data_IF_147615456275
#
_entry.id   IF_147615456275
#
_cell.length_a   1.000
_cell.length_b   1.000
_cell.length_c   1.000
_cell.angle_alpha   90.00
_cell.angle_beta   90.00
_cell.angle_gamma   90.00
#
_symmetry.space_group_name_H-M   'P 1'
#
loop_
_entity.id
_entity.type
_entity.pdbx_description
1 polymer ?
#
# COMPACT_ATOMS: atom_id res chain seq x y z
N UNK A 1 -10.89 -5.45 4.17
CA UNK A 1 -9.26 -5.30 3.54
C UNK A 1 -9.84 -4.88 2.16
N UNK A 2 -9.14 -3.88 1.58
CA UNK A 2 -9.56 -3.49 0.14
C UNK A 2 -9.22 -5.02 -0.86
N UNK A 3 -8.38 -5.65 -0.63
CA UNK A 3 -7.51 -7.18 -1.10
C UNK A 3 -7.02 -7.98 -0.02
N UNK A 4 -6.40 -8.84 -0.15
CA UNK A 4 -5.70 -9.85 0.58
C UNK A 4 -4.67 -8.85 1.63
N UNK A 5 -3.97 -9.51 2.44
CA UNK A 5 -2.97 -8.78 3.36
C UNK A 5 -1.46 -8.86 2.86
N UNK A 6 -1.64 -8.99 1.32
CA UNK A 6 -0.17 -8.88 0.55
C UNK A 6 -0.49 -7.24 0.13
N UNK A 7 1.00 -7.08 -0.37
CA UNK A 7 1.77 -5.69 -1.24
C UNK A 7 0.66 -5.39 -2.82
N UNK A 8 0.63 -4.13 -2.80
CA UNK A 8 0.25 -4.02 -4.41
C UNK A 8 0.70 -4.94 -5.24
N UNK A 9 -0.20 -5.12 -6.83
CA UNK A 9 0.48 -5.98 -7.62
C UNK A 9 1.21 -5.72 -8.44
N UNK A 10 2.37 -5.92 -8.67
CA UNK A 10 4.03 -5.31 -9.15
C UNK A 10 4.71 -4.69 -8.14
N UNK A 11 5.15 -5.00 -6.73
CA UNK A 11 5.28 -3.98 -5.78
C UNK A 11 6.06 -4.77 -4.79
N UNK A 12 6.38 -6.23 -5.72
CA UNK A 12 7.51 -7.23 -4.21
C UNK A 12 8.79 -7.33 -4.56
N UNK A 13 9.26 -6.60 -3.68
CA UNK A 13 10.89 -6.30 -3.30
C UNK A 13 11.51 -7.49 -2.71
N UNK A 14 11.02 -8.39 -2.86
CA UNK A 14 11.50 -9.73 -2.21
C UNK A 14 13.02 -10.35 -3.81
N UNK A 15 13.72 -10.82 -3.11
CA UNK A 15 15.00 -11.42 -4.29
C UNK A 15 14.36 -11.97 -4.77
N UNK A 16 13.30 -13.09 -4.57
CA UNK A 16 12.48 -13.89 -5.50
C UNK A 16 11.78 -13.78 -6.44
N UNK A 17 11.30 -12.41 -6.39
CA UNK A 17 10.39 -11.87 -6.70
C UNK A 17 10.35 -11.56 -8.52
N UNK A 18 10.39 -11.06 -9.54
CA UNK A 18 10.46 -10.91 -10.61
C UNK A 18 9.93 -9.51 -11.26
N UNK A 19 9.66 -8.77 -9.59
CA UNK A 19 8.72 -7.37 -10.27
C UNK A 19 10.50 -6.02 -10.31
N UNK A 20 9.93 -5.16 -10.93
CA UNK A 20 10.97 -4.27 -11.30
C UNK A 20 11.27 -3.67 -9.96
N UNK A 21 12.79 -2.97 -9.23
CA UNK A 21 12.82 -2.51 -8.32
C UNK A 21 12.34 -0.59 -9.13
N UNK A 22 12.61 0.58 -7.84
CA UNK A 22 12.24 1.63 -8.08
C UNK A 22 13.94 2.03 -8.44
N UNK A 23 14.01 2.63 -9.83
CA UNK A 23 15.64 2.90 -10.62
C UNK A 23 15.58 3.79 -10.71
N UNK A 24 15.84 5.31 -9.77
CA UNK A 24 15.92 6.25 -9.76
C UNK A 24 17.10 6.96 -10.24
N UNK A 25 18.17 6.36 -10.97
CA UNK A 25 19.35 7.11 -12.03
C UNK A 25 18.49 7.01 -13.13
N UNK A 26 18.64 8.64 -13.28
CA UNK A 26 18.50 9.36 -15.00
C UNK A 26 19.10 8.91 -15.67
N UNK A 27 20.43 8.70 -15.46
CA UNK A 27 21.12 7.62 -16.62
C UNK A 27 21.01 6.53 -16.95
N UNK A 28 20.73 5.51 -15.59
CA UNK A 28 20.34 4.27 -16.36
C UNK A 28 19.15 4.19 -17.62
N UNK A 29 19.13 3.63 -18.49
CA UNK A 29 18.31 3.11 -19.34
C UNK A 29 17.50 2.22 -18.59
N UNK A 30 17.36 1.94 -17.73
CA UNK A 30 15.84 1.00 -16.73
C UNK A 30 15.95 2.29 -15.89
N UNK A 31 15.35 3.48 -15.82
CA UNK A 31 15.28 4.66 -15.05
C UNK A 31 13.47 4.05 -15.32
N UNK A 32 12.71 4.38 -14.33
CA UNK A 32 11.60 3.86 -14.01
C UNK A 32 10.27 4.86 -13.22
N UNK A 33 10.85 5.95 -12.65
CA UNK A 33 10.67 6.68 -11.24
C UNK A 33 8.92 6.86 -11.64
N UNK A 34 8.57 7.70 -12.49
CA UNK A 34 7.66 8.67 -13.56
C UNK A 34 6.73 7.23 -13.24
N UNK A 35 6.82 5.78 -14.43
CA UNK A 35 5.84 4.75 -14.35
C UNK A 35 5.37 3.97 -12.78
N UNK A 36 6.36 3.76 -12.21
CA UNK A 36 6.23 2.71 -10.80
C UNK A 36 4.89 4.07 -9.82
N UNK A 37 5.51 5.13 -9.52
CA UNK A 37 4.75 6.08 -9.26
C UNK A 37 3.13 6.72 -9.68
N UNK A 38 3.32 6.06 -10.65
CA UNK A 38 2.34 6.32 -12.03
C UNK A 38 1.04 5.20 -11.35
N UNK A 39 1.63 3.98 -11.46
CA UNK A 39 1.28 2.35 -11.33
C UNK A 39 1.05 2.77 -9.63
N UNK A 40 1.65 3.00 -8.56
CA UNK A 40 1.38 3.14 -7.10
C UNK A 40 0.06 3.96 -7.01
N UNK A 41 0.16 5.42 -7.63
CA UNK A 41 -0.93 6.50 -7.25
C UNK A 41 -2.54 5.46 -8.17
N UNK A 42 -2.12 4.93 -9.52
CA UNK A 42 -3.26 4.15 -10.10
C UNK A 42 -4.25 3.46 -8.90
N UNK A 43 -3.22 2.56 -8.69
CA UNK A 43 -3.46 1.92 -7.12
C UNK A 43 -4.58 2.31 -5.84
N UNK A 44 -4.25 3.18 -5.27
CA UNK A 44 -4.50 4.13 -4.87
C UNK A 44 -6.00 5.04 -4.91
N UNK A 45 -6.06 5.08 -6.36
CA UNK A 45 -7.08 5.82 -6.69
C UNK A 45 -8.40 4.78 -6.49
N UNK A 46 -7.85 3.77 -6.67
CA UNK A 46 -8.78 2.32 -6.95
C UNK A 46 -8.87 1.87 -5.00
N UNK A 47 -7.92 2.05 -4.06
CA UNK A 47 -7.76 1.66 -2.93
C UNK A 47 -8.93 2.76 -1.70
N UNK A 48 -8.63 3.91 -2.30
CA UNK A 48 -9.49 5.07 -1.76
C UNK A 48 -10.82 5.09 -2.18
N UNK A 49 -11.43 4.51 -2.88
CA UNK A 49 -12.78 4.36 -2.90
C UNK A 49 -13.28 3.56 -2.20
N UNK A 50 -13.00 2.27 -1.47
CA UNK A 50 -13.69 1.62 -0.53
C UNK A 50 -13.04 1.91 0.66
N UNK A 51 -12.64 2.49 1.03
CA UNK A 51 -12.29 3.34 2.42
C UNK A 51 -13.52 4.80 2.32
N UNK A 52 -13.62 4.28 4.28
CA UNK A 52 -14.33 6.15 4.69
C UNK A 52 -13.46 7.99 5.13
N UNK A 53 -12.58 7.03 4.81
CA UNK A 53 -11.37 7.84 5.84
C UNK A 53 -10.12 8.36 5.15
N UNK A 54 -9.39 9.14 4.84
CA UNK A 54 -8.81 9.85 4.73
C UNK A 54 -7.27 9.38 4.73
N UNK A 55 -6.87 8.55 5.63
CA UNK A 55 -6.15 7.55 6.25
C UNK A 55 -6.84 6.20 5.15
N UNK A 56 -5.54 5.67 4.91
CA UNK A 56 -5.98 4.14 4.44
C UNK A 56 -4.40 3.56 4.86
N UNK A 57 -4.55 2.25 4.86
CA UNK A 57 -3.33 1.08 5.07
C UNK A 57 -3.32 0.32 3.88
N UNK A 58 -1.79 0.41 3.59
CA UNK A 58 -1.14 -0.35 2.43
C UNK A 58 -0.37 -1.28 3.50
N UNK A 59 -0.53 -2.51 2.54
CA UNK A 59 0.13 -4.03 3.48
C UNK A 59 0.81 -4.17 2.53
N UNK A 60 2.62 -3.67 2.82
CA UNK A 60 3.79 -3.93 2.12
C UNK A 60 4.40 -5.29 2.18
N UNK A 61 3.63 -6.52 2.30
CA UNK A 61 4.37 -7.69 2.45
C UNK A 61 3.74 -8.68 2.24
N UNK A 62 4.26 -10.45 2.53
CA UNK A 62 3.47 -11.43 2.35
C UNK A 62 3.99 -12.50 2.95
N UNK A 63 3.03 -13.71 2.63
CA UNK A 63 4.04 -14.54 3.55
C UNK A 63 5.68 -15.27 3.06
N UNK A 64 6.56 -14.88 4.12
CA UNK A 64 7.48 -15.26 3.85
C UNK A 64 8.94 -14.65 3.48
N UNK A 65 7.87 -13.02 3.58
CA UNK A 65 8.81 -11.74 2.75
C UNK A 65 9.79 -11.29 3.42
N UNK A 66 10.42 -10.10 3.20
CA UNK A 66 11.61 -9.80 3.58
C UNK A 66 12.71 -10.53 4.17
N UNK A 67 13.06 -11.33 3.47
CA UNK A 67 14.65 -12.21 3.87
C UNK A 67 15.33 -11.17 3.70
N UNK A 68 15.27 -10.38 2.76
CA UNK A 68 16.19 -9.50 2.05
C UNK A 68 15.61 -8.02 2.66
N UNK A 69 15.62 -7.53 4.48
CA UNK A 69 14.77 -6.20 4.21
C UNK A 69 15.29 -5.25 3.96
N UNK A 70 16.55 -5.55 3.56
CA UNK A 70 17.25 -3.75 2.69
C UNK A 70 16.70 -3.49 1.07
N UNK A 71 16.33 -4.49 1.25
CA UNK A 71 16.18 -3.87 -0.73
C UNK A 71 14.21 -4.15 -0.89
N UNK A 72 13.85 -4.36 0.31
CA UNK A 72 12.42 -3.73 0.80
C UNK A 72 12.51 -2.20 1.04
N UNK A 73 13.14 -1.72 2.09
CA UNK A 73 13.20 -0.34 2.53
C UNK A 73 13.29 0.22 1.70
N UNK A 74 14.66 0.31 0.99
CA UNK A 74 15.91 1.21 -0.24
C UNK A 74 13.97 1.64 -1.43
N UNK A 75 13.32 0.41 -1.45
CA UNK A 75 12.95 0.72 -2.36
C UNK A 75 11.11 1.50 -1.95
N UNK A 76 11.00 1.35 -0.74
CA UNK A 76 9.63 1.91 0.19
C UNK A 76 10.15 3.49 0.50
N UNK A 77 11.48 3.64 0.84
CA UNK A 77 11.92 5.03 0.53
C UNK A 77 11.88 5.69 0.02
N UNK A 78 12.24 5.26 -1.60
CA UNK A 78 12.30 5.43 -3.16
C UNK A 78 10.54 5.77 -3.37
N UNK A 79 9.77 4.81 -2.96
CA UNK A 79 8.26 5.02 -3.36
C UNK A 79 7.96 5.85 -2.41
N UNK A 80 8.11 6.82 -1.36
CA UNK A 80 7.63 7.53 -0.14
C UNK A 80 8.02 9.03 -0.68
N UNK A 81 9.13 9.15 -1.26
CA UNK A 81 10.18 9.87 -1.64
C UNK A 81 9.02 10.69 -3.06
N UNK A 82 9.20 9.72 -3.97
CA UNK A 82 9.09 10.24 -5.41
C UNK A 82 7.10 10.19 -5.68
N UNK A 83 6.49 9.54 -4.49
CA UNK A 83 5.39 10.06 -4.20
C UNK A 83 4.59 11.38 -3.84
N UNK A 84 5.61 11.20 -2.60
CA UNK A 84 5.28 12.88 -2.15
C UNK A 84 5.63 14.19 -2.62
N UNK A 85 6.77 13.98 -3.38
CA UNK A 85 7.28 15.21 -4.40
C UNK A 85 5.98 15.35 -5.16
N UNK A 86 5.19 14.60 -5.78
CA UNK A 86 4.45 14.88 -6.59
C UNK A 86 2.95 15.93 -5.86
N UNK A 87 2.47 16.22 -4.44
CA UNK A 87 1.80 16.67 -4.23
C UNK A 87 2.62 18.40 -4.70
N UNK A 88 3.90 19.09 -4.77
CA UNK A 88 4.18 20.11 -5.45
C UNK A 88 3.34 20.32 -7.20
N UNK A 89 2.96 19.39 -7.63
CA UNK A 89 2.01 19.21 -9.01
C UNK A 89 0.67 18.85 -8.56
N UNK A 90 0.22 19.00 -7.26
CA UNK A 90 -1.08 18.87 -7.06
C UNK A 90 -1.81 17.54 -6.65
N UNK A 91 -0.79 16.55 -6.37
CA UNK A 91 -1.38 15.32 -5.82
C UNK A 91 -1.78 15.42 -4.38
N UNK A 92 -2.95 14.22 -4.00
CA UNK A 92 -3.32 14.43 -2.83
C UNK A 92 -2.96 13.44 -1.86
N UNK A 93 -1.79 12.45 -2.12
CA UNK A 93 -1.31 11.64 -1.57
C UNK A 93 -0.23 12.23 -1.00
N UNK A 94 -0.01 11.39 0.95
CA UNK A 94 1.04 11.28 1.52
C UNK A 94 1.00 9.52 2.20
N UNK A 95 2.23 9.57 1.86
CA UNK A 95 3.08 8.17 2.24
C UNK A 95 3.95 8.45 3.46
N UNK A 96 3.48 7.66 4.41
CA UNK A 96 4.66 7.49 5.51
C UNK A 96 4.80 5.91 5.91
N UNK A 97 5.66 5.44 6.58
CA UNK A 97 5.80 4.41 7.51
C UNK A 97 4.68 4.00 8.56
N UNK A 98 4.16 3.11 8.61
CA UNK A 98 3.48 3.50 9.86
C UNK A 98 3.32 1.79 10.29
N UNK A 99 2.21 1.79 11.53
CA UNK A 99 2.03 0.15 12.02
C UNK A 99 0.39 0.08 12.18
N UNK A 100 -0.06 -0.66 12.65
CA UNK A 100 -1.56 -1.00 12.48
C UNK A 100 -2.16 -0.36 13.61
N UNK A 101 -1.81 0.15 15.02
CA UNK A 101 -1.85 0.63 15.93
C UNK A 101 -1.69 1.97 15.85
N UNK A 102 -0.85 3.01 14.94
CA UNK A 102 -1.14 4.26 14.25
C UNK A 102 -2.26 4.46 13.36
N UNK A 103 -2.18 3.28 13.12
CA UNK A 103 -3.41 3.43 11.37
C UNK A 103 -4.92 3.55 12.34
N UNK A 104 -5.19 2.71 13.07
CA UNK A 104 -6.17 2.67 13.89
C UNK A 104 -6.35 3.92 14.60
N UNK A 105 -5.28 4.67 15.25
CA UNK A 105 -5.39 6.04 16.01
C UNK A 105 -5.48 6.94 15.14
N UNK A 106 -5.17 7.02 13.82
CA UNK A 106 -5.28 8.11 13.00
C UNK A 106 -6.88 7.95 12.59
N UNK A 107 -7.10 7.27 12.30
CA UNK A 107 -8.78 6.53 11.84
C UNK A 107 -10.16 7.22 12.74
N UNK A 108 -9.16 6.93 14.47
CA UNK A 108 -10.16 7.03 15.39
C UNK A 108 -10.34 8.51 15.44
N UNK A 109 -9.17 9.22 15.12
CA UNK A 109 -8.68 10.80 15.49
C UNK A 109 -9.96 11.07 14.63
N UNK A 110 -10.08 11.15 12.95
CA UNK A 110 -10.42 11.21 12.12
C UNK A 110 -12.11 11.19 12.63
N UNK A 111 -12.54 9.93 12.47
CA UNK A 111 -14.15 9.58 12.85
C UNK A 111 -14.55 10.34 13.80
N UNK A 112 -13.97 10.33 15.31
CA UNK A 112 -14.53 11.39 16.10
C UNK A 112 -15.98 9.80 16.58
N UNK A 113 -15.52 8.30 16.84
CA UNK A 113 -16.68 7.53 17.14
C UNK A 113 -17.98 7.44 16.48
N UNK A 114 -17.66 8.04 15.10
CA UNK A 114 -18.59 7.56 13.99
C UNK A 114 -18.62 6.73 12.93
N UNK A 115 -19.25 5.08 13.78
CA UNK A 115 -18.76 4.08 12.80
C UNK A 115 -19.72 3.05 12.85
N UNK A 116 -19.67 2.26 11.75
CA UNK A 116 -20.92 1.62 11.56
C UNK A 116 -20.77 0.30 12.42
N UNK A 117 -21.70 0.12 13.08
CA UNK A 117 -21.78 -0.98 14.03
C UNK A 117 -22.08 -2.25 13.23
N UNK A 118 -21.04 -3.40 13.75
CA UNK A 118 -21.31 -4.78 13.06
C UNK A 118 -21.68 -5.55 14.65
N UNK A 119 -22.66 -6.28 14.56
CA UNK A 119 -23.20 -7.21 16.07
C UNK A 119 -22.49 -8.64 15.44
N UNK A 120 -23.07 -9.26 14.86
CA UNK A 120 -22.55 -10.59 14.69
C UNK A 120 -21.32 -11.09 14.54
N UNK A 121 -20.77 -12.16 14.12
CA UNK A 121 -19.61 -12.69 13.72
C UNK A 121 -19.31 -12.68 12.34
N UNK A 122 -18.26 -13.25 11.66
CA UNK A 122 -17.81 -13.49 10.31
C UNK A 122 -17.74 -14.96 9.89
N UNK A 123 -18.95 -15.79 10.49
CA UNK A 123 -18.96 -16.75 10.40
C UNK A 123 -19.95 -17.86 9.60
N UNK A 124 -20.11 -18.31 8.32
CA UNK A 124 -19.00 -19.20 8.08
C UNK A 124 -18.08 -18.42 6.98
N UNK A 125 -16.78 -18.39 7.23
CA UNK A 125 -15.91 -18.05 6.08
C UNK A 125 -15.93 -18.86 4.66
N UNK A 126 -16.34 -17.87 3.45
CA UNK A 126 -16.31 -18.63 2.43
C UNK A 126 -15.25 -18.08 1.21
N UNK A 127 -14.08 -18.47 0.37
CA UNK A 127 -13.33 -17.42 -0.31
C UNK A 127 -13.93 -17.92 -1.86
N UNK A 128 -14.63 -19.00 -1.85
CA UNK A 128 -15.31 -19.19 -3.25
C UNK A 128 -16.16 -20.07 -3.23
N UNK A 129 -16.93 -19.83 -4.26
CA UNK A 129 -18.74 -20.63 -4.10
C UNK A 129 -18.68 -22.11 -3.45
N UNK A 130 -17.57 -22.53 -3.90
CA UNK A 130 -17.84 -23.98 -3.10
C UNK A 130 -16.49 -24.30 -2.20
N UNK A 131 -15.97 -23.25 -1.16
CA UNK A 131 -14.80 -23.23 -0.11
C UNK A 131 -15.59 -22.63 0.71
N UNK A 132 -16.41 -23.56 1.96
CA UNK A 132 -16.82 -23.00 3.00
C UNK A 132 -16.07 -23.55 3.77
#
# INVERSE_FOLDING_TARGET
MYNTYALPSGFCFVILCGDEPVIDDKKSFEYNVDRRVDEFVAYLDNVTQVYSTNNVIITMGEDFNYQDAEAWFVNLDKLIYYVNQRQLSGSKYNLIYSTPSCYVNAVHNETKNNWILKQDDFFPYASDPHAF
#
